data_IF_952749749136
#
_entry.id   IF_952749749136
#
_cell.length_a   1.000
_cell.length_b   1.000
_cell.length_c   1.000
_cell.angle_alpha   90.00
_cell.angle_beta   90.00
_cell.angle_gamma   90.00
#
_symmetry.space_group_name_H-M   'P 1'
#
loop_
_entity.id
_entity.type
_entity.pdbx_description
1 polymer ?
#
# COMPACT_ATOMS: atom_id res chain seq x y z
N UNK A 1 10.28 5.03 29.48
CA UNK A 1 10.65 6.25 27.90
C UNK A 1 10.45 5.65 26.67
N UNK A 2 9.19 5.45 26.02
CA UNK A 2 8.67 5.17 24.81
C UNK A 2 9.33 6.01 23.48
N UNK A 3 10.12 5.39 21.91
CA UNK A 3 10.00 6.45 21.08
C UNK A 3 8.92 5.92 20.14
N UNK A 4 8.42 6.73 19.37
CA UNK A 4 7.32 6.42 18.83
C UNK A 4 7.56 7.69 17.36
N UNK A 5 7.14 6.83 16.48
CA UNK A 5 7.17 7.74 15.12
C UNK A 5 5.60 8.06 14.75
N UNK A 6 4.89 8.94 15.00
CA UNK A 6 3.50 9.10 14.38
C UNK A 6 3.71 9.31 12.97
N UNK A 7 2.82 9.20 12.20
CA UNK A 7 2.48 9.54 10.88
C UNK A 7 1.09 10.06 10.85
N UNK A 8 0.89 11.31 10.19
CA UNK A 8 -0.62 11.51 9.86
C UNK A 8 -1.16 12.01 8.89
N UNK A 9 -1.51 11.17 7.79
CA UNK A 9 -2.26 11.42 6.50
C UNK A 9 -2.68 12.72 6.25
N UNK A 10 -3.57 13.12 5.00
CA UNK A 10 -3.46 14.43 4.28
C UNK A 10 -5.02 14.51 5.04
N UNK A 11 -6.00 13.57 5.37
CA UNK A 11 -7.23 13.45 5.47
C UNK A 11 -7.24 13.85 7.26
N UNK A 12 -5.80 13.80 7.68
CA UNK A 12 -5.85 14.19 8.78
C UNK A 12 -5.09 15.68 9.61
N UNK A 13 -4.57 15.93 8.51
CA UNK A 13 -3.97 17.33 8.92
C UNK A 13 -5.05 18.40 7.74
N UNK A 14 -5.74 18.11 7.01
CA UNK A 14 -6.82 19.01 6.42
C UNK A 14 -7.24 20.00 6.93
N UNK A 15 -7.39 20.42 7.73
CA UNK A 15 -7.64 21.90 8.36
C UNK A 15 -7.25 21.91 9.57
N UNK A 16 -7.21 23.36 9.75
CA UNK A 16 -6.46 24.03 11.29
C UNK A 16 -7.20 23.35 12.06
N UNK A 17 -9.07 23.14 11.83
CA UNK A 17 -9.07 22.67 13.60
C UNK A 17 -8.73 20.79 13.57
N UNK A 18 -8.04 20.03 12.64
CA UNK A 18 -7.91 18.73 12.17
C UNK A 18 -6.75 18.95 12.92
N UNK A 19 -5.40 19.71 12.40
CA UNK A 19 -3.89 20.36 13.20
C UNK A 19 -4.06 20.34 14.26
N UNK A 20 -4.93 20.59 15.06
CA UNK A 20 -4.91 21.19 16.79
C UNK A 20 -5.44 19.95 17.35
N UNK A 21 -6.34 18.86 16.28
CA UNK A 21 -6.51 17.81 17.10
C UNK A 21 -5.59 17.05 17.22
N UNK A 22 -4.71 16.93 15.99
CA UNK A 22 -2.83 16.37 15.50
C UNK A 22 -2.50 16.67 17.19
N UNK A 23 -2.09 17.86 17.81
CA UNK A 23 -1.47 18.73 18.56
C UNK A 23 -2.14 18.12 20.01
N UNK A 24 -3.03 18.01 20.05
CA UNK A 24 -3.74 17.62 21.33
C UNK A 24 -3.28 16.06 21.62
N UNK A 25 -3.30 15.16 20.55
CA UNK A 25 -2.56 13.78 20.84
C UNK A 25 -1.23 13.39 20.81
N UNK A 26 -0.63 14.41 20.29
CA UNK A 26 0.73 14.52 20.46
C UNK A 26 0.87 14.83 21.34
N UNK A 27 0.49 16.07 21.75
CA UNK A 27 0.55 16.60 23.94
C UNK A 27 0.18 15.63 24.44
N UNK A 28 -0.66 14.70 24.41
CA UNK A 28 -1.33 13.88 25.52
C UNK A 28 -0.18 12.77 25.57
N UNK A 29 0.40 12.22 24.55
CA UNK A 29 1.77 10.78 24.36
C UNK A 29 2.64 11.76 25.25
N UNK A 30 3.37 12.30 24.78
CA UNK A 30 4.19 13.40 25.47
C UNK A 30 4.36 13.77 27.21
N UNK A 31 3.01 14.18 27.22
CA UNK A 31 2.95 14.20 28.98
C UNK A 31 2.97 13.06 29.36
N UNK A 32 3.16 11.57 28.70
CA UNK A 32 3.31 10.49 29.13
C UNK A 32 4.34 9.89 29.39
N UNK A 33 5.22 10.70 28.99
CA UNK A 33 6.79 10.61 29.04
C UNK A 33 7.52 9.74 28.09
N UNK A 34 7.01 9.89 26.48
CA UNK A 34 6.92 9.32 25.65
C UNK A 34 8.04 10.40 24.64
N UNK A 35 8.60 10.32 23.71
CA UNK A 35 9.45 10.61 22.85
C UNK A 35 9.01 10.27 21.79
N UNK A 36 8.08 11.36 21.03
CA UNK A 36 7.89 11.61 20.01
C UNK A 36 8.45 12.07 18.47
N UNK A 37 7.98 11.58 17.89
CA UNK A 37 8.33 11.98 16.04
C UNK A 37 7.58 12.02 15.23
N UNK A 38 6.72 13.22 14.96
CA UNK A 38 5.60 13.74 13.88
C UNK A 38 6.20 13.63 11.94
N UNK A 39 5.57 12.84 11.67
CA UNK A 39 5.69 12.94 10.07
C UNK A 39 4.50 13.10 9.89
N UNK A 40 4.36 13.93 8.55
CA UNK A 40 2.97 15.09 8.23
C UNK A 40 3.25 14.98 7.08
N UNK A 41 1.56 14.34 6.03
CA UNK A 41 1.33 14.58 4.93
C UNK A 41 0.79 16.16 4.75
N UNK A 42 0.96 16.75 3.10
CA UNK A 42 0.25 17.83 2.68
C UNK A 42 -1.33 17.72 3.21
N UNK A 43 -1.80 19.00 3.48
CA UNK A 43 -3.44 19.05 3.66
C UNK A 43 -4.06 17.99 2.23
N UNK A 44 -4.91 17.89 2.78
CA UNK A 44 -6.27 16.47 1.92
C UNK A 44 -6.63 17.72 0.59
N UNK A 45 -5.73 17.24 -0.85
CA UNK A 45 -5.99 17.69 -2.03
C UNK A 45 -4.62 18.71 -2.51
N UNK A 46 -4.31 19.49 -1.44
CA UNK A 46 -2.61 20.47 -1.75
C UNK A 46 -1.92 19.75 -2.85
N UNK A 47 -1.54 18.65 -2.62
CA UNK A 47 -0.83 18.23 -3.54
C UNK A 47 -0.97 18.27 -5.65
N UNK A 48 -2.08 17.79 -4.98
CA UNK A 48 -2.81 17.93 -6.86
C UNK A 48 -3.45 18.90 -7.34
N UNK A 49 -3.81 20.04 -6.17
CA UNK A 49 -3.48 21.63 -6.41
C UNK A 49 -2.65 22.16 -7.13
N UNK A 50 -1.24 22.02 -6.57
CA UNK A 50 -0.09 21.83 -6.86
C UNK A 50 0.90 21.76 -8.17
N UNK A 51 0.04 20.29 -8.76
CA UNK A 51 0.54 19.58 -9.71
C UNK A 51 -0.47 20.44 -11.23
N UNK A 52 -1.71 20.43 -10.62
CA UNK A 52 -2.59 21.31 -11.48
C UNK A 52 -1.99 22.62 -11.93
N UNK A 53 -1.27 23.63 -11.02
CA UNK A 53 -0.52 24.58 -11.41
C UNK A 53 0.62 24.25 -11.84
N UNK A 54 1.33 23.46 -11.94
CA UNK A 54 2.37 22.80 -12.65
C UNK A 54 2.32 23.00 -13.47
N UNK A 55 1.08 22.09 -13.92
CA UNK A 55 0.78 21.67 -15.67
C UNK A 55 -0.12 23.07 -16.34
N UNK A 56 -0.84 23.71 -15.29
CA UNK A 56 -0.93 25.16 -16.41
C UNK A 56 0.21 26.17 -16.96
N UNK A 57 1.61 25.67 -15.81
CA UNK A 57 2.36 26.75 -17.06
C UNK A 57 3.09 26.07 -17.74
N UNK A 58 3.47 24.66 -17.54
CA UNK A 58 4.21 24.05 -18.49
C UNK A 58 3.56 22.71 -18.81
N UNK A 59 2.93 21.80 -20.35
CA UNK A 59 2.02 20.92 -20.62
C UNK A 59 2.93 19.63 -19.86
N UNK A 60 4.03 19.63 -19.46
CA UNK A 60 5.28 18.41 -19.11
C UNK A 60 6.30 19.08 -18.21
N UNK A 61 6.16 19.73 -17.05
CA UNK A 61 7.16 19.99 -16.38
C UNK A 61 8.22 19.15 -16.20
N UNK A 62 9.01 19.63 -16.09
CA UNK A 62 10.23 18.94 -15.23
C UNK A 62 10.26 18.32 -13.91
N UNK A 63 10.70 16.79 -13.98
CA UNK A 63 10.39 16.09 -12.72
C UNK A 63 11.22 16.72 -11.57
N UNK A 64 12.54 17.25 -11.62
CA UNK A 64 13.28 18.13 -10.77
C UNK A 64 12.32 19.24 -10.26
N UNK A 65 11.56 20.32 -11.14
CA UNK A 65 10.57 21.59 -10.40
C UNK A 65 10.01 21.17 -9.77
N UNK A 66 9.02 19.82 -10.76
CA UNK A 66 7.54 19.28 -9.77
C UNK A 66 8.13 18.82 -8.50
N UNK A 67 9.26 18.31 -7.83
CA UNK A 67 9.50 18.27 -6.89
C UNK A 67 9.60 19.20 -5.84
N UNK A 68 10.47 20.38 -6.32
CA UNK A 68 10.74 21.56 -5.62
C UNK A 68 9.58 21.94 -5.13
N UNK A 69 8.10 22.07 -6.19
CA UNK A 69 6.43 22.63 -5.99
C UNK A 69 5.85 21.73 -4.98
N UNK A 70 6.10 20.63 -5.44
CA UNK A 70 4.66 19.40 -4.42
C UNK A 70 5.56 19.20 -2.67
N UNK A 71 6.92 19.66 -3.16
CA UNK A 71 7.20 19.52 -1.66
C UNK A 71 6.70 20.59 -0.41
N UNK A 72 6.80 21.86 -0.68
CA UNK A 72 6.09 22.87 -0.39
C UNK A 72 4.60 22.45 0.72
N UNK A 73 3.98 21.68 0.17
CA UNK A 73 2.65 21.03 0.99
C UNK A 73 3.05 20.64 2.55
N UNK A 74 3.66 19.72 2.39
CA UNK A 74 4.50 19.36 3.61
C UNK A 74 4.87 20.31 5.00
N UNK A 75 5.36 21.09 4.19
CA UNK A 75 6.46 22.50 4.86
C UNK A 75 4.98 23.17 5.69
N UNK A 76 3.91 23.40 4.79
CA UNK A 76 2.97 24.15 5.67
C UNK A 76 2.73 23.33 6.57
N UNK A 77 2.50 22.23 6.82
CA UNK A 77 1.41 21.50 7.95
C UNK A 77 2.68 21.19 8.73
N UNK A 78 3.57 21.01 8.81
CA UNK A 78 4.51 20.63 9.65
C UNK A 78 5.20 22.16 10.56
N UNK A 79 4.95 23.62 9.98
CA UNK A 79 4.88 24.68 10.57
C UNK A 79 3.82 24.97 11.22
N UNK A 80 2.84 24.62 10.61
CA UNK A 80 1.15 24.70 11.53
C UNK A 80 0.79 23.74 12.73
N UNK A 81 0.94 22.24 12.51
CA UNK A 81 1.36 21.85 13.66
C UNK A 81 2.24 22.01 14.57
N UNK A 82 3.63 22.47 14.76
CA UNK A 82 4.86 23.04 15.52
C UNK A 82 4.28 24.29 16.22
N UNK A 83 3.64 25.10 15.92
CA UNK A 83 2.83 26.46 16.14
C UNK A 83 1.58 26.09 16.98
N UNK A 84 0.67 24.95 16.21
CA UNK A 84 0.22 24.50 17.86
C UNK A 84 0.38 23.77 18.76
N UNK A 85 1.03 23.03 18.38
CA UNK A 85 2.67 22.34 19.48
C UNK A 85 2.70 23.33 20.83
N UNK A 86 3.21 24.22 20.24
CA UNK A 86 4.01 25.60 21.20
C UNK A 86 2.83 26.57 21.51
N UNK A 87 1.41 26.50 21.06
CA UNK A 87 0.22 26.80 22.29
C UNK A 87 -0.36 25.83 22.96
N UNK A 88 -0.06 24.52 23.02
CA UNK A 88 -0.41 23.85 23.69
C UNK A 88 0.88 23.67 25.29
N UNK A 89 1.78 24.51 25.16
CA UNK A 89 2.82 24.72 25.74
C UNK A 89 4.21 23.58 25.64
N UNK A 90 4.17 23.08 24.80
CA UNK A 90 5.21 21.60 23.95
C UNK A 90 6.03 22.21 23.30
N UNK A 91 7.44 22.02 23.74
CA UNK A 91 8.37 22.31 22.81
C UNK A 91 8.67 21.46 21.59
N UNK A 92 8.73 22.13 20.47
CA UNK A 92 8.62 21.50 19.38
C UNK A 92 9.36 21.81 18.10
N UNK A 93 10.04 21.31 17.40
CA UNK A 93 10.92 21.78 16.23
C UNK A 93 10.24 21.17 14.31
N UNK A 94 9.88 21.86 13.97
CA UNK A 94 9.75 21.38 12.48
C UNK A 94 10.82 21.53 11.65
N UNK A 95 11.25 20.19 10.93
CA UNK A 95 11.86 20.09 10.26
C UNK A 95 11.43 19.91 8.32
N UNK A 96 12.59 20.22 7.33
CA UNK A 96 11.88 19.52 5.77
C UNK A 96 12.74 18.04 5.89
N UNK A 97 12.81 17.56 4.74
CA UNK A 97 13.60 16.50 4.79
C UNK A 97 15.28 16.53 4.46
N UNK A 98 15.71 17.86 4.13
CA UNK A 98 16.58 18.37 3.63
C UNK A 98 17.67 18.62 5.15
N UNK A 99 16.53 19.56 6.15
CA UNK A 99 17.01 19.74 7.16
C UNK A 99 17.70 18.46 8.44
N UNK A 100 16.92 17.36 7.99
CA UNK A 100 17.38 15.99 9.08
C UNK A 100 18.14 15.19 8.25
N UNK A 101 18.44 15.70 6.78
CA UNK A 101 18.94 14.93 5.42
C UNK A 101 19.10 13.38 5.08
N UNK A 102 17.43 13.75 4.90
CA UNK A 102 16.86 12.38 4.16
C UNK A 102 17.54 12.16 3.16
N UNK A 103 18.70 11.60 2.55
CA UNK A 103 19.61 11.36 1.72
C UNK A 103 18.88 10.70 0.56
N UNK A 104 18.34 11.06 -0.82
CA UNK A 104 17.98 9.75 -1.75
C UNK A 104 19.08 10.05 -2.77
N UNK A 105 18.39 9.05 -3.51
CA UNK A 105 18.92 9.02 -5.09
C UNK A 105 17.98 10.31 -6.05
N UNK A 106 18.90 10.94 -6.87
CA UNK A 106 18.35 11.59 -8.33
C UNK A 106 17.07 11.26 -8.93
N UNK A 107 16.33 10.24 -8.93
CA UNK A 107 14.93 9.72 -9.57
C UNK A 107 13.91 10.79 -8.63
N UNK A 108 13.93 11.47 -9.79
CA UNK A 108 13.04 12.82 -9.10
C UNK A 108 11.11 12.00 -9.21
N UNK A 109 10.23 12.92 -8.46
CA UNK A 109 9.26 12.17 -7.98
C UNK A 109 8.55 11.02 -7.83
N UNK A 110 10.12 10.28 -7.73
CA UNK A 110 10.23 8.48 -7.10
C UNK A 110 11.28 7.90 -6.56
N UNK A 111 11.98 8.88 -5.60
CA UNK A 111 13.49 9.06 -5.22
C UNK A 111 12.97 7.69 -4.15
N UNK A 112 14.45 7.01 -3.90
CA UNK A 112 14.48 6.04 -2.83
C UNK A 112 15.44 6.46 -2.06
N UNK A 113 15.19 6.27 -0.72
CA UNK A 113 15.64 7.01 0.44
C UNK A 113 17.45 6.04 0.73
N UNK A 114 18.34 6.60 0.67
CA UNK A 114 19.28 5.80 1.29
C UNK A 114 19.94 5.84 2.15
N UNK A 115 19.88 7.11 3.09
CA UNK A 115 19.97 7.29 4.31
C UNK A 115 19.56 8.01 4.34
N UNK A 116 19.28 8.28 6.18
CA UNK A 116 18.78 9.60 6.99
C UNK A 116 20.05 9.91 8.01
N UNK A 117 20.36 10.65 8.46
CA UNK A 117 21.35 11.58 9.07
C UNK A 117 19.99 11.96 10.50
N UNK A 118 20.66 11.23 11.75
CA UNK A 118 19.74 11.09 12.96
C UNK A 118 20.27 11.71 14.21
N UNK A 119 21.40 12.28 13.98
CA UNK A 119 22.17 13.32 15.45
C UNK A 119 21.03 14.42 15.79
N UNK A 120 20.70 15.11 14.87
CA UNK A 120 20.17 16.54 15.06
C UNK A 120 18.79 16.29 15.67
N UNK A 121 18.25 14.97 15.12
CA UNK A 121 16.55 14.20 15.48
C UNK A 121 17.29 13.73 16.92
N UNK A 122 17.82 13.28 17.61
CA UNK A 122 18.58 13.01 18.47
C UNK A 122 18.85 14.09 19.49
N UNK A 123 19.70 14.81 19.59
CA UNK A 123 19.37 16.01 20.56
C UNK A 123 18.03 16.85 20.61
N UNK A 124 17.56 17.06 20.02
CA UNK A 124 15.93 17.58 20.32
C UNK A 124 15.22 16.52 20.97
N UNK A 125 15.25 15.43 20.97
CA UNK A 125 14.38 14.25 21.56
C UNK A 125 14.51 14.64 22.67
N UNK A 126 16.16 14.43 23.09
CA UNK A 126 17.01 14.68 24.37
C UNK A 126 16.68 15.91 25.30
N UNK A 127 16.39 16.89 24.55
CA UNK A 127 15.99 18.16 25.01
C UNK A 127 14.82 17.63 25.41
N UNK A 128 13.94 16.82 25.10
CA UNK A 128 12.40 16.67 25.40
C UNK A 128 12.19 17.39 24.53
N UNK A 129 12.52 17.45 23.38
CA UNK A 129 11.04 18.32 22.31
C UNK A 129 10.30 17.17 21.50
N UNK A 130 9.52 17.47 20.60
CA UNK A 130 8.68 17.37 19.93
C UNK A 130 9.47 17.59 18.76
N UNK A 131 9.50 16.29 17.71
CA UNK A 131 10.41 16.59 16.54
C UNK A 131 9.44 16.79 15.19
N UNK A 132 9.17 17.65 14.61
CA UNK A 132 8.03 17.40 13.72
C UNK A 132 8.98 16.96 12.04
N UNK A 133 8.71 16.27 11.10
CA UNK A 133 9.41 15.82 9.77
C UNK A 133 8.14 16.13 8.86
N UNK A 134 8.85 17.09 7.68
CA UNK A 134 7.64 16.76 6.65
C UNK A 134 7.97 15.97 5.61
N UNK A 135 6.89 14.74 5.66
CA UNK A 135 7.22 13.57 5.39
C UNK A 135 7.37 13.71 3.44
N UNK A 136 7.27 12.56 2.50
CA UNK A 136 7.26 12.46 1.13
C UNK A 136 8.15 13.54 0.20
N UNK A 137 9.74 14.21 1.04
CA UNK A 137 10.28 14.90 0.70
C UNK A 137 11.58 14.39 0.87
N UNK A 138 12.88 14.40 0.50
CA UNK A 138 14.51 14.11 0.92
C UNK A 138 15.29 15.29 0.04
N UNK A 139 16.77 15.16 0.01
CA UNK A 139 17.73 15.67 -0.34
C UNK A 139 18.52 14.72 -1.41
N UNK A 140 18.84 14.97 -2.78
CA UNK A 140 19.72 14.21 -3.29
C UNK A 140 21.14 14.57 -2.78
N UNK A 141 22.28 14.11 -3.15
CA UNK A 141 23.93 14.39 -3.08
C UNK A 141 24.22 15.97 -3.29
N UNK A 142 23.24 16.33 -4.75
CA UNK A 142 23.86 17.64 -5.57
C UNK A 142 22.70 18.75 -4.81
N UNK A 143 22.10 18.30 -3.37
CA UNK A 143 21.57 18.97 -2.37
C UNK A 143 19.72 19.47 -3.01
N UNK A 144 19.12 18.94 -4.09
CA UNK A 144 18.43 19.41 -4.80
C UNK A 144 17.30 18.41 -3.85
N UNK A 145 16.52 19.05 -3.94
CA UNK A 145 14.83 18.84 -3.61
C UNK A 145 14.40 17.35 -3.97
N UNK A 146 14.11 16.44 -3.74
CA UNK A 146 13.34 15.36 -3.94
C UNK A 146 11.81 14.84 -3.37
N UNK A 147 11.53 14.05 -4.14
CA UNK A 147 10.65 13.59 -3.42
C UNK A 147 10.02 11.74 -3.77
N UNK A 148 9.56 11.40 -2.96
CA UNK A 148 9.14 9.79 -2.17
C UNK A 148 8.18 8.96 -3.19
N UNK A 149 7.43 9.70 -4.42
CA UNK A 149 5.88 9.67 -4.75
C UNK A 149 4.91 9.26 -4.04
N UNK A 150 4.08 8.62 -4.45
CA UNK A 150 2.90 8.09 -3.87
C UNK A 150 2.95 7.36 -2.13
N UNK A 151 2.51 7.45 -1.62
CA UNK A 151 2.64 6.82 -0.16
C UNK A 151 4.43 7.11 0.66
N UNK A 152 4.96 7.95 -0.15
CA UNK A 152 6.21 8.78 0.30
C UNK A 152 6.43 9.28 1.57
N UNK A 153 5.17 9.92 2.18
CA UNK A 153 4.98 10.31 3.86
C UNK A 153 4.77 9.00 4.76
N UNK A 154 4.36 7.84 4.25
CA UNK A 154 4.26 6.77 5.00
C UNK A 154 5.82 5.92 5.08
N UNK A 155 6.27 5.80 3.83
CA UNK A 155 7.36 5.70 3.59
C UNK A 155 8.73 6.21 4.25
N UNK A 156 8.28 7.99 4.94
CA UNK A 156 9.62 8.54 5.45
C UNK A 156 9.14 8.19 6.96
N UNK A 157 7.82 7.76 7.62
CA UNK A 157 7.93 7.54 8.83
C UNK A 157 8.33 6.02 9.53
N UNK A 158 8.31 5.20 8.23
CA UNK A 158 9.08 4.11 8.60
C UNK A 158 10.45 4.18 8.16
N UNK A 159 11.09 4.46 7.60
CA UNK A 159 12.67 5.18 7.35
C UNK A 159 12.99 5.93 8.67
N UNK A 160 12.37 6.80 9.14
CA UNK A 160 12.56 7.59 10.56
C UNK A 160 12.93 6.73 12.05
N UNK A 161 11.47 5.84 11.82
CA UNK A 161 11.56 4.86 12.52
C UNK A 161 12.66 3.75 12.37
N UNK A 162 12.73 3.23 11.75
CA UNK A 162 13.95 2.34 11.19
C UNK A 162 15.37 2.64 11.60
N UNK A 163 15.43 4.11 11.32
CA UNK A 163 17.17 5.01 11.79
C UNK A 163 16.98 4.96 13.28
N UNK A 164 16.21 5.63 13.33
CA UNK A 164 16.22 5.97 15.76
C UNK A 164 16.12 4.67 16.33
N UNK A 165 15.85 3.38 15.89
CA UNK A 165 15.08 2.24 16.71
C UNK A 165 13.85 2.50 16.89
N UNK A 166 12.89 2.84 16.51
CA UNK A 166 11.89 3.70 17.47
C UNK A 166 10.87 1.91 17.77
N UNK A 167 10.02 2.33 19.10
CA UNK A 167 9.37 0.91 19.75
C UNK A 167 8.81 0.62 18.67
N UNK A 168 7.31 1.63 18.42
CA UNK A 168 6.77 1.43 17.32
C UNK A 168 6.53 2.64 16.21
N UNK A 169 5.76 2.30 14.80
CA UNK A 169 5.32 3.62 14.17
C UNK A 169 3.81 3.65 13.47
N UNK A 170 3.05 4.64 14.18
CA UNK A 170 2.48 4.35 14.23
C UNK A 170 1.65 5.50 12.78
N UNK A 171 0.93 4.91 12.08
CA UNK A 171 0.11 4.99 10.87
C UNK A 171 -1.51 5.78 11.53
N UNK A 172 -1.15 7.20 11.29
CA UNK A 172 -3.06 7.42 11.69
C UNK A 172 -3.78 7.90 10.15
N UNK A 173 -4.86 7.33 10.08
CA UNK A 173 -5.62 7.36 8.88
C UNK A 173 -6.55 7.54 9.35
N UNK A 174 -7.86 7.44 8.37
CA UNK A 174 -9.28 7.87 8.51
C UNK A 174 -10.01 6.34 8.84
N UNK A 175 -9.21 4.98 8.79
CA UNK A 175 -9.90 4.27 9.09
C UNK A 175 -9.13 3.58 10.95
N UNK A 176 -9.92 2.81 11.52
CA UNK A 176 -9.43 2.52 12.63
C UNK A 176 -8.37 1.39 12.63
N UNK A 177 -7.99 0.74 11.46
CA UNK A 177 -7.41 -0.50 11.92
C UNK A 177 -7.50 -1.27 10.38
N UNK A 178 -7.07 -2.47 10.15
CA UNK A 178 -7.44 -3.69 9.06
C UNK A 178 -8.30 -4.12 9.39
N UNK A 179 -9.45 -4.84 8.71
CA UNK A 179 -10.11 -5.89 8.54
C UNK A 179 -10.23 -6.57 7.72
N UNK A 180 -10.60 -7.84 8.51
CA UNK A 180 -10.66 -9.04 7.95
C UNK A 180 -11.37 -8.97 5.50
N UNK A 181 -12.51 -7.80 6.04
CA UNK A 181 -12.39 -7.29 4.48
C UNK A 181 -12.94 -5.96 4.59
N UNK A 182 -13.28 -4.96 3.22
CA UNK A 182 -13.85 -4.25 3.53
C UNK A 182 -15.35 -3.97 4.09
N UNK A 183 -15.78 -3.08 4.97
CA UNK A 183 -16.97 -2.72 6.40
C UNK A 183 -18.00 -2.57 5.39
N UNK A 184 -17.56 -1.82 3.58
CA UNK A 184 -18.55 -1.28 3.18
C UNK A 184 -19.48 -2.66 2.05
N UNK A 185 -18.67 -3.63 2.32
CA UNK A 185 -18.66 -4.59 1.07
C UNK A 185 -19.60 -5.61 2.44
N UNK A 186 -19.02 -6.04 3.12
CA UNK A 186 -19.49 -6.88 4.32
C UNK A 186 -19.21 -6.15 5.59
N UNK A 187 -20.66 -5.98 6.32
CA UNK A 187 -20.87 -5.18 7.77
C UNK A 187 -20.34 -5.93 8.77
N UNK A 188 -20.25 -7.04 8.53
CA UNK A 188 -19.71 -7.85 9.58
C UNK A 188 -18.39 -8.32 9.54
N UNK A 189 -17.32 -7.42 8.64
CA UNK A 189 -15.93 -7.62 8.85
C UNK A 189 -15.76 -6.99 9.94
N UNK A 190 -14.86 -7.43 10.62
CA UNK A 190 -13.73 -7.72 11.65
C UNK A 190 -12.44 -6.98 11.80
N UNK A 191 -12.63 -5.97 12.66
CA UNK A 191 -10.80 -5.52 12.77
C UNK A 191 -9.77 -6.30 13.55
N UNK A 192 -8.71 -6.49 12.91
CA UNK A 192 -7.77 -7.20 13.41
C UNK A 192 -7.01 -6.56 14.14
N UNK A 193 -6.24 -7.75 15.44
CA UNK A 193 -6.05 -7.10 16.47
C UNK A 193 -4.04 -6.82 15.96
N UNK A 194 -3.36 -7.71 15.24
CA UNK A 194 -2.73 -7.96 14.60
C UNK A 194 -2.73 -8.51 13.26
N UNK A 195 -1.99 -8.28 12.20
CA UNK A 195 -1.83 -8.90 11.15
C UNK A 195 -0.11 -9.20 11.00
N UNK A 196 0.04 -10.52 10.36
CA UNK A 196 1.70 -10.23 9.89
C UNK A 196 1.93 -9.14 8.61
N UNK A 197 3.81 -9.08 8.55
CA UNK A 197 4.17 -8.11 7.17
C UNK A 197 3.48 -8.78 6.05
N UNK A 198 3.98 -10.23 6.03
CA UNK A 198 3.17 -11.60 4.40
C UNK A 198 2.14 -10.91 4.12
N UNK A 199 1.14 -11.07 4.93
CA UNK A 199 -0.19 -11.29 5.05
C UNK A 199 -0.63 -9.52 4.76
N UNK A 200 -0.32 -8.54 5.69
CA UNK A 200 -0.68 -6.96 5.05
C UNK A 200 0.20 -6.81 3.57
N UNK A 201 1.32 -7.40 3.26
CA UNK A 201 1.76 -6.65 1.62
C UNK A 201 0.73 -7.57 1.04
N UNK A 202 0.27 -8.94 1.59
CA UNK A 202 -0.33 -9.01 -0.27
C UNK A 202 -2.00 -8.48 -0.07
N UNK A 203 -2.31 -8.24 1.39
CA UNK A 203 -3.63 -7.45 1.20
C UNK A 203 -3.45 -5.94 0.55
N UNK A 204 -2.65 -5.25 1.03
CA UNK A 204 -1.85 -3.83 0.26
C UNK A 204 -2.20 -3.90 -1.33
N UNK A 205 -1.20 -5.22 -1.86
CA UNK A 205 -1.22 -5.47 -3.23
C UNK A 205 -2.66 -5.76 -3.78
N UNK A 206 -3.09 -6.12 -2.89
CA UNK A 206 -5.18 -7.19 -3.97
C UNK A 206 -5.74 -6.01 -3.36
N UNK A 207 -5.79 -4.54 -2.85
CA UNK A 207 -6.52 -3.49 -2.97
C UNK A 207 -6.86 -3.35 -1.63
N UNK A 208 -6.58 -3.72 -0.59
CA UNK A 208 -6.47 -2.91 0.50
C UNK A 208 -5.72 -1.52 0.73
N UNK A 209 -6.48 -0.52 0.47
CA UNK A 209 -5.98 0.62 0.49
C UNK A 209 -5.50 1.68 1.48
N UNK A 210 -5.36 0.62 2.73
CA UNK A 210 -5.19 1.00 4.46
C UNK A 210 -3.08 1.38 4.08
N UNK A 211 -2.26 0.68 3.72
CA UNK A 211 -1.00 1.15 4.10
C UNK A 211 -0.28 0.69 2.44
N UNK A 212 0.92 1.61 2.14
CA UNK A 212 1.12 1.56 1.23
C UNK A 212 2.13 0.58 0.92
N UNK A 213 2.23 -0.56 -0.34
CA UNK A 213 3.04 -1.45 -0.25
C UNK A 213 4.65 -1.52 0.26
N UNK A 214 5.10 -0.32 -0.40
CA UNK A 214 6.66 0.05 -0.09
C UNK A 214 6.94 0.29 1.56
N UNK A 215 5.61 1.30 2.13
CA UNK A 215 5.45 1.48 3.79
C UNK A 215 6.09 -0.11 4.69
N UNK A 216 5.19 -0.67 3.73
CA UNK A 216 5.18 -2.19 4.63
C UNK A 216 6.64 -3.35 4.05
N UNK A 217 6.76 -3.16 2.73
CA UNK A 217 8.28 -3.79 2.19
C UNK A 217 9.50 -2.98 3.20
N UNK A 218 8.97 -1.78 3.16
CA UNK A 218 10.30 -1.10 4.20
C UNK A 218 10.29 -1.82 5.72
N UNK A 219 9.23 -1.55 6.13
CA UNK A 219 8.82 -1.89 7.78
C UNK A 219 8.94 -3.16 8.11
N UNK A 220 8.99 -4.77 7.15
CA UNK A 220 9.31 -5.68 7.26
C UNK A 220 11.18 -5.41 6.95
N UNK A 221 11.38 -5.08 5.94
CA UNK A 221 13.20 -4.97 5.48
C UNK A 221 13.88 -4.62 7.33
N UNK A 222 13.39 -3.92 7.95
CA UNK A 222 13.76 -3.26 8.92
C UNK A 222 13.83 -3.23 10.06
N UNK A 223 12.48 -3.89 10.33
CA UNK A 223 11.82 -4.65 11.77
C UNK A 223 11.33 -3.69 12.63
N UNK A 224 10.40 -2.94 11.68
CA UNK A 224 9.60 -1.78 12.25
C UNK A 224 8.49 -2.50 12.61
N UNK A 225 8.39 -2.47 13.70
CA UNK A 225 6.65 -2.79 14.14
C UNK A 225 5.45 -1.48 13.80
N UNK A 226 4.54 -1.46 12.73
CA UNK A 226 3.86 -0.50 12.65
C UNK A 226 2.61 -0.75 13.17
N UNK A 227 1.77 0.55 13.61
CA UNK A 227 0.77 0.40 14.05
C UNK A 227 -0.40 1.45 13.51
N UNK A 228 -1.87 0.27 12.74
CA UNK A 228 -2.55 1.18 12.17
C UNK A 228 -3.79 1.85 13.00
N UNK A 229 -4.12 3.29 13.03
CA UNK A 229 -4.77 3.77 14.17
C UNK A 229 -5.45 5.01 13.52
N UNK A 230 -6.95 5.30 14.04
CA UNK A 230 -7.93 6.26 13.25
C UNK A 230 -7.52 7.42 14.22
N UNK A 231 -6.89 8.34 13.18
CA UNK A 231 -7.31 9.75 13.52
C UNK A 231 -8.05 10.89 14.54
N UNK A 232 -9.24 10.21 13.60
CA UNK A 232 -10.84 10.57 14.79
C UNK A 232 -11.25 9.70 15.84
N UNK A 233 -10.63 8.60 15.79
CA UNK A 233 -11.40 8.18 16.64
C UNK A 233 -9.83 7.28 18.06
N UNK A 234 -10.29 7.10 19.14
CA UNK A 234 -9.65 6.31 20.08
C UNK A 234 -9.71 5.12 19.73
N UNK A 235 -8.47 4.08 19.67
CA UNK A 235 -8.51 2.74 20.04
C UNK A 235 -6.85 1.71 19.82
N UNK A 236 -7.01 0.66 19.84
CA UNK A 236 -5.48 0.12 19.99
C UNK A 236 -5.75 -0.16 18.41
N UNK A 237 -6.04 -0.09 17.62
CA UNK A 237 -5.59 -0.11 15.96
C UNK A 237 -5.46 -1.91 15.90
N UNK A 238 -4.69 -1.63 14.59
CA UNK A 238 -4.18 -3.41 14.48
C UNK A 238 -2.85 -3.03 14.21
N UNK A 239 -1.75 -4.03 15.05
CA UNK A 239 -0.69 -4.09 15.06
C UNK A 239 0.10 -5.17 13.71
N UNK A 240 0.92 -4.53 12.66
CA UNK A 240 1.59 -5.16 11.96
C UNK A 240 2.97 -5.51 12.22
N UNK A 241 3.19 -7.11 12.44
CA UNK A 241 4.55 -7.25 12.96
C UNK A 241 4.63 -8.67 12.28
N UNK A 242 6.31 -9.21 13.06
CA UNK A 242 6.55 -10.76 12.63
C UNK A 242 5.30 -11.57 13.25
N UNK A 243 5.19 -13.03 12.21
CA UNK A 243 4.83 -14.12 12.95
C UNK A 243 5.52 -14.57 14.47
N UNK A 244 4.52 -14.80 15.23
CA UNK A 244 5.11 -14.82 17.04
C UNK A 244 4.87 -16.76 16.46
N UNK A 245 6.18 -17.50 16.93
CA UNK A 245 6.62 -18.88 16.60
C UNK A 245 5.99 -19.38 17.85
N UNK A 246 5.12 -18.80 18.79
CA UNK A 246 4.32 -19.14 20.09
C UNK A 246 2.50 -18.89 19.87
N UNK A 247 1.93 -18.59 18.55
CA UNK A 247 1.13 -18.43 18.46
C UNK A 247 0.68 -19.44 17.20
N UNK A 248 -0.71 -19.95 17.13
CA UNK A 248 -1.24 -21.06 16.16
C UNK A 248 -1.93 -19.41 15.33
N UNK A 249 -1.50 -19.27 14.11
CA UNK A 249 -2.06 -18.59 12.86
C UNK A 249 -3.37 -18.90 12.58
N UNK A 250 -3.81 -17.48 12.55
CA UNK A 250 -5.39 -17.82 11.94
C UNK A 250 -5.19 -18.64 10.47
N UNK A 251 -5.96 -19.75 10.40
CA UNK A 251 -6.07 -20.13 8.49
C UNK A 251 -6.48 -18.97 7.88
N UNK A 252 -7.04 -18.31 7.70
CA UNK A 252 -7.60 -16.90 6.90
C UNK A 252 -7.40 -15.60 7.65
N UNK A 253 -7.05 -14.96 7.26
CA UNK A 253 -6.64 -13.85 7.96
C UNK A 253 -7.63 -12.70 7.43
N UNK A 254 -8.21 -12.88 5.91
CA UNK A 254 -8.59 -11.77 5.01
C UNK A 254 -9.28 -12.42 3.58
N UNK A 255 -10.29 -11.19 3.44
CA UNK A 255 -10.42 -11.34 2.08
C UNK A 255 -10.34 -9.97 1.19
N UNK A 256 -8.89 -9.57 0.44
CA UNK A 256 -9.15 -8.53 -0.35
C UNK A 256 -9.78 -8.75 -2.20
N UNK A 257 -9.87 -7.83 -2.20
CA UNK A 257 -10.18 -8.01 -3.86
C UNK A 257 -10.02 -6.53 -4.53
N UNK A 258 -9.80 -6.67 -5.99
CA UNK A 258 -9.30 -5.75 -6.81
C UNK A 258 -10.26 -5.64 -8.28
N UNK A 259 -11.19 -4.29 -8.00
CA UNK A 259 -11.82 -3.98 -9.19
C UNK A 259 -11.57 -3.23 -10.55
N UNK A 260 -9.72 -2.93 -10.30
CA UNK A 260 -9.21 -2.40 -11.31
C UNK A 260 -8.39 -3.41 -12.20
N UNK A 261 -8.78 -4.43 -12.85
CA UNK A 261 -7.98 -5.71 -13.29
C UNK A 261 -9.06 -5.59 -14.48
N UNK A 262 -7.74 -6.16 -15.64
CA UNK A 262 -8.97 -6.56 -16.64
C UNK A 262 -7.35 -7.64 -17.04
N UNK A 263 -8.04 -8.59 -18.32
CA UNK A 263 -7.68 -9.96 -18.45
C UNK A 263 -7.53 -9.76 -19.94
N UNK A 264 -6.36 -10.26 -20.41
CA UNK A 264 -5.89 -10.43 -21.85
C UNK A 264 -5.87 -11.76 -21.74
N UNK A 265 -6.01 -12.75 -23.68
CA UNK A 265 -5.79 -13.91 -23.85
C UNK A 265 -5.18 -13.59 -25.44
N UNK A 266 -4.19 -14.54 -25.16
CA UNK A 266 -3.91 -14.39 -26.73
C UNK A 266 -3.57 -15.99 -27.12
N UNK A 267 -4.52 -16.52 -27.90
CA UNK A 267 -4.39 -18.25 -28.22
C UNK A 267 -3.93 -18.60 -29.57
N UNK A 268 -3.15 -19.79 -29.48
CA UNK A 268 -2.63 -21.04 -30.44
C UNK A 268 -1.47 -19.71 -30.64
N UNK A 269 -0.68 -19.64 -29.61
CA UNK A 269 0.86 -19.22 -30.42
C UNK A 269 1.14 -20.85 -29.90
N UNK A 270 2.20 -20.77 -31.47
CA UNK A 270 3.15 -21.67 -31.38
C UNK A 270 4.18 -21.90 -30.06
N UNK A 271 4.16 -22.98 -29.46
CA UNK A 271 4.83 -23.02 -28.32
C UNK A 271 6.81 -23.82 -28.30
N UNK A 272 7.12 -22.48 -28.41
CA UNK A 272 8.72 -22.61 -29.14
C UNK A 272 9.31 -21.64 -27.61
N UNK A 273 10.57 -21.63 -27.29
CA UNK A 273 11.32 -21.28 -26.07
C UNK A 273 11.31 -19.54 -26.53
N UNK A 274 11.05 -18.77 -25.26
CA UNK A 274 11.03 -17.50 -25.84
C UNK A 274 9.81 -16.94 -25.62
N UNK A 275 8.78 -17.61 -26.49
CA UNK A 275 7.52 -17.21 -26.30
C UNK A 275 7.05 -15.82 -25.98
N UNK A 276 7.09 -16.39 -24.03
CA UNK A 276 6.13 -15.55 -23.03
C UNK A 276 7.50 -14.24 -23.13
N UNK A 277 8.82 -14.08 -23.52
CA UNK A 277 9.14 -12.89 -23.79
C UNK A 277 8.94 -12.01 -24.74
N UNK A 278 8.49 -12.82 -25.88
CA UNK A 278 8.00 -12.24 -27.29
C UNK A 278 6.99 -11.56 -27.19
N UNK A 279 5.64 -11.91 -26.07
CA UNK A 279 4.37 -11.60 -25.69
C UNK A 279 4.30 -10.48 -24.61
N UNK A 280 5.26 -10.43 -23.44
CA UNK A 280 5.22 -9.58 -22.54
C UNK A 280 6.37 -8.62 -22.70
N UNK A 281 7.43 -8.59 -23.39
CA UNK A 281 8.34 -7.49 -23.66
C UNK A 281 7.50 -6.38 -24.42
N UNK A 282 6.72 -6.42 -25.50
CA UNK A 282 6.12 -5.12 -25.81
C UNK A 282 5.62 -4.64 -25.11
N UNK A 283 4.98 -5.10 -23.87
CA UNK A 283 4.07 -4.60 -23.43
C UNK A 283 4.60 -4.20 -21.56
N UNK A 284 5.82 -4.84 -21.31
CA UNK A 284 7.14 -4.08 -20.32
C UNK A 284 7.49 -2.87 -20.91
N UNK A 285 7.97 -2.60 -21.96
CA UNK A 285 8.53 -1.64 -22.94
C UNK A 285 7.25 -0.55 -23.10
N UNK A 286 6.07 -0.70 -23.05
CA UNK A 286 5.19 -0.07 -22.88
C UNK A 286 4.44 0.47 -21.38
N UNK A 287 6.23 0.17 -20.56
CA UNK A 287 5.57 0.41 -18.93
C UNK A 287 4.01 0.16 -18.42
N UNK A 288 3.60 -1.11 -18.86
CA UNK A 288 2.48 -1.88 -18.42
C UNK A 288 2.66 -2.81 -17.27
N UNK A 289 2.32 -2.36 -16.68
CA UNK A 289 2.33 -3.61 -15.11
C UNK A 289 1.34 -4.94 -15.48
N UNK A 290 1.74 -6.36 -15.28
CA UNK A 290 1.25 -7.20 -15.40
C UNK A 290 1.15 -7.92 -14.45
N UNK A 291 0.20 -8.32 -13.89
CA UNK A 291 -0.28 -9.42 -12.30
C UNK A 291 -0.12 -10.76 -12.53
N UNK A 292 -1.42 -11.62 -13.08
CA UNK A 292 -1.48 -12.64 -13.12
C UNK A 292 -0.97 -12.94 -14.29
N UNK A 293 -0.11 -14.17 -14.36
CA UNK A 293 -0.01 -14.53 -15.76
C UNK A 293 -0.37 -16.51 -15.84
N UNK A 294 -0.77 -16.88 -16.86
CA UNK A 294 -1.33 -18.45 -17.05
C UNK A 294 -1.07 -18.52 -18.42
N UNK A 295 -0.26 -19.52 -18.49
CA UNK A 295 0.01 -19.90 -19.72
C UNK A 295 -0.02 -22.01 -19.84
N UNK A 296 -1.01 -22.34 -20.89
CA UNK A 296 -1.35 -23.54 -21.11
C UNK A 296 -0.87 -24.28 -22.57
N UNK A 297 -0.30 -25.31 -22.24
CA UNK A 297 0.05 -25.76 -23.38
C UNK A 297 -1.05 -26.92 -23.98
N UNK A 298 -1.35 -26.63 -25.32
CA UNK A 298 -2.39 -27.32 -26.07
C UNK A 298 -1.85 -28.57 -26.57
N UNK A 299 -2.85 -29.48 -26.72
CA UNK A 299 -2.26 -30.53 -27.35
C UNK A 299 -1.77 -30.46 -28.78
N UNK A 300 -1.98 -29.15 -29.55
CA UNK A 300 -1.47 -28.87 -31.16
C UNK A 300 -0.05 -28.29 -31.34
N UNK A 301 0.49 -28.65 -30.32
CA UNK A 301 2.08 -27.69 -30.04
C UNK A 301 2.02 -26.43 -30.15
N UNK A 302 0.77 -25.57 -29.30
CA UNK A 302 0.62 -24.26 -29.67
C UNK A 302 0.29 -24.18 -28.01
N UNK A 303 0.52 -22.73 -27.69
CA UNK A 303 -0.11 -22.36 -26.25
C UNK A 303 -0.81 -20.72 -25.86
N UNK A 304 -1.64 -21.38 -25.00
CA UNK A 304 -2.82 -19.93 -24.90
C UNK A 304 -2.03 -19.55 -23.77
N UNK A 305 -1.76 -18.79 -24.12
CA UNK A 305 -1.45 -17.01 -22.81
C UNK A 305 -1.88 -15.90 -22.46
N UNK A 306 -2.61 -15.95 -21.10
CA UNK A 306 -3.47 -15.45 -20.46
C UNK A 306 -2.74 -14.54 -19.34
N UNK A 307 -3.00 -13.17 -19.37
CA UNK A 307 -2.62 -12.23 -18.16
C UNK A 307 -3.10 -11.14 -17.81
N UNK A 308 -3.18 -10.58 -16.62
CA UNK A 308 -4.36 -9.58 -15.91
C UNK A 308 -3.03 -8.39 -16.36
N UNK A 309 -3.98 -7.34 -16.27
CA UNK A 309 -3.33 -5.68 -16.71
C UNK A 309 -4.47 -4.91 -15.60
N UNK A 310 -3.91 -3.67 -15.19
CA UNK A 310 -4.36 -2.51 -14.65
C UNK A 310 -5.49 -2.31 -15.94
N UNK A 311 -7.14 -2.26 -15.56
CA UNK A 311 -8.32 -1.67 -16.32
C UNK A 311 -7.95 -0.51 -17.20
N UNK A 312 -7.40 0.41 -16.47
CA UNK A 312 -6.91 1.97 -17.99
C UNK A 312 -5.72 1.50 -18.36
N UNK A 313 -4.89 -0.01 -18.46
CA UNK A 313 -3.77 -0.18 -19.10
C UNK A 313 -4.51 -0.96 -20.17
N UNK A 314 -5.95 -1.94 -20.20
CA UNK A 314 -6.39 -2.49 -20.94
C UNK A 314 -6.42 -2.31 -22.51
N UNK A 315 -6.89 -1.39 -23.06
CA UNK A 315 -7.01 -1.10 -24.29
C UNK A 315 -5.80 -0.67 -24.77
N UNK A 316 -4.84 -0.05 -24.35
CA UNK A 316 -3.29 -0.26 -24.68
C UNK A 316 -2.48 -1.42 -25.09
N UNK A 317 -2.60 -2.34 -23.69
CA UNK A 317 -2.44 -3.78 -23.75
C UNK A 317 -3.09 -4.19 -25.04
N UNK A 318 -4.14 -4.10 -25.22
CA UNK A 318 -4.78 -5.03 -26.02
C UNK A 318 -4.51 -4.96 -27.22
N UNK A 319 -4.37 -3.37 -27.88
CA UNK A 319 -3.47 -3.13 -29.33
C UNK A 319 -1.86 -3.83 -29.51
N UNK A 320 -1.09 -3.58 -28.48
CA UNK A 320 0.25 -3.99 -28.00
C UNK A 320 -0.03 -5.50 -28.41
N UNK A 321 -0.91 -6.15 -28.07
CA UNK A 321 -1.52 -7.82 -28.39
C UNK A 321 -1.42 -8.62 -29.49
N UNK A 322 -2.41 -7.52 -30.00
CA UNK A 322 -3.15 -7.70 -31.16
C UNK A 322 -1.66 -7.47 -32.71
N UNK A 323 -1.14 -6.69 -32.30
CA UNK A 323 0.24 -6.50 -33.39
C UNK A 323 0.63 -7.74 -32.89
N UNK A 324 1.81 -7.89 -31.57
CA UNK A 324 2.27 -9.43 -31.13
C UNK A 324 1.57 -10.49 -31.84
N UNK A 325 0.18 -10.92 -31.58
CA UNK A 325 -0.55 -12.24 -32.44
C UNK A 325 0.09 -12.09 -33.68
N UNK A 326 -0.14 -10.65 -34.43
CA UNK A 326 -0.04 -11.09 -36.24
C UNK A 326 1.60 -11.33 -36.60
N UNK A 327 2.74 -10.97 -35.31
CA UNK A 327 3.82 -11.25 -35.47
C UNK A 327 4.28 -12.99 -35.29
N UNK A 328 3.47 -13.58 -34.14
CA UNK A 328 3.75 -15.06 -33.61
C UNK A 328 2.99 -15.62 -34.56
N UNK A 329 2.10 -15.44 -35.12
CA UNK A 329 1.27 -16.22 -36.15
C UNK A 329 0.20 -17.11 -35.28
N UNK A 330 -0.09 -16.24 -34.10
CA UNK A 330 -1.41 -16.87 -33.15
C UNK A 330 -2.34 -16.66 -33.82
N UNK A 331 -3.47 -17.26 -33.09
CA UNK A 331 -4.71 -17.55 -33.44
C UNK A 331 -5.41 -16.07 -33.50
N UNK A 332 -6.07 -15.79 -32.36
CA UNK A 332 -6.63 -14.61 -31.56
C UNK A 332 -6.16 -13.98 -30.64
N UNK A 333 -6.47 -12.80 -30.17
CA UNK A 333 -6.62 -12.38 -29.07
C UNK A 333 -8.06 -12.01 -28.60
N UNK A 334 -8.36 -11.81 -27.22
CA UNK A 334 -9.43 -11.96 -26.56
C UNK A 334 -9.18 -11.04 -25.28
N UNK A 335 -10.01 -10.24 -24.96
CA UNK A 335 -10.08 -9.60 -23.35
C UNK A 335 -11.23 -9.06 -22.97
N UNK A 336 -11.03 -9.13 -21.64
CA UNK A 336 -12.77 -9.05 -20.35
C UNK A 336 -11.89 -7.82 -19.72
N UNK A 337 -12.60 -7.10 -19.69
CA UNK A 337 -12.30 -5.71 -19.00
C UNK A 337 -13.78 -5.31 -17.50
N UNK A 338 -14.50 -6.29 -17.76
CA UNK A 338 -15.56 -6.42 -16.61
C UNK A 338 -15.44 -7.44 -15.70
N UNK A 339 -14.12 -7.43 -15.40
CA UNK A 339 -13.69 -8.78 -13.90
C UNK A 339 -13.20 -8.02 -12.51
N UNK A 340 -13.17 -8.91 -11.66
CA UNK A 340 -12.48 -8.59 -10.21
C UNK A 340 -12.11 -9.59 -9.95
N UNK A 341 -10.75 -9.32 -9.36
CA UNK A 341 -9.91 -9.83 -8.98
C UNK A 341 -10.27 -10.40 -6.88
N UNK A 342 -10.52 -11.73 -6.46
CA UNK A 342 -11.05 -11.99 -5.07
C UNK A 342 -9.51 -12.87 -4.82
N UNK A 343 -9.53 -12.29 -3.30
CA UNK A 343 -8.33 -12.72 -2.96
C UNK A 343 -8.62 -13.14 -1.25
N UNK A 344 -8.28 -15.04 -0.85
CA UNK A 344 -8.08 -15.34 0.60
C UNK A 344 -6.65 -15.06 0.64
N UNK A 345 -6.56 -14.33 2.02
CA UNK A 345 -4.96 -14.14 2.40
C UNK A 345 -5.25 -14.65 3.93
N UNK A 346 -3.65 -15.60 4.27
CA UNK A 346 -3.73 -16.09 5.59
C UNK A 346 -2.34 -17.51 5.47
N UNK A 347 -1.55 -16.75 6.59
CA UNK A 347 -0.13 -17.38 6.50
C UNK A 347 -0.45 -18.97 7.32
N UNK A 348 -1.95 -19.03 7.72
CA UNK A 348 -1.86 -20.71 8.10
C UNK A 348 -2.46 -21.63 6.90
N UNK A 349 -2.66 -21.32 5.92
CA UNK A 349 -2.81 -21.77 4.83
C UNK A 349 -1.67 -22.64 4.11
N UNK A 350 -0.25 -22.30 4.75
CA UNK A 350 0.87 -23.02 4.44
C UNK A 350 0.54 -24.79 4.81
N UNK A 351 0.19 -24.81 5.75
CA UNK A 351 -0.22 -26.39 6.68
C UNK A 351 -1.23 -26.61 6.40
N UNK A 352 -2.66 -26.14 5.73
CA UNK A 352 -3.93 -26.99 5.92
C UNK A 352 -4.12 -27.05 4.39
N UNK A 353 -4.39 -28.55 4.43
CA UNK A 353 -5.16 -28.41 3.07
C UNK A 353 -6.94 -28.54 2.81
N UNK A 354 -7.35 -28.53 1.42
CA UNK A 354 -8.90 -28.24 1.80
C UNK A 354 -9.13 -26.52 1.73
N UNK A 355 -8.09 -25.46 1.73
CA UNK A 355 -9.10 -24.26 1.66
C UNK A 355 -9.18 -24.02 0.35
N UNK A 356 -8.44 -23.99 -0.97
CA UNK A 356 -8.91 -24.15 -1.98
C UNK A 356 -10.34 -24.65 -2.92
N UNK A 357 -10.55 -25.96 -1.96
CA UNK A 357 -11.94 -26.82 -2.19
C UNK A 357 -12.79 -26.22 -1.41
N UNK A 358 -12.67 -25.26 -0.49
CA UNK A 358 -13.51 -24.50 0.60
C UNK A 358 -14.07 -23.52 -0.34
N UNK A 359 -13.16 -22.48 -0.78
CA UNK A 359 -13.32 -21.68 -1.71
C UNK A 359 -13.64 -22.02 -2.76
N UNK A 360 -13.68 -22.99 -3.42
CA UNK A 360 -14.21 -22.97 -4.71
C UNK A 360 -15.65 -23.70 -4.53
N UNK A 361 -15.50 -24.51 -3.48
CA UNK A 361 -17.38 -25.55 -3.09
C UNK A 361 -18.27 -23.93 -2.65
N UNK A 362 -17.44 -22.89 -2.34
CA UNK A 362 -18.66 -21.70 -1.65
C UNK A 362 -18.76 -21.04 -3.03
N UNK A 363 -18.08 -20.23 -3.99
CA UNK A 363 -18.43 -20.00 -5.03
C UNK A 363 -19.49 -20.88 -6.00
N UNK A 364 -19.51 -21.98 -6.18
CA UNK A 364 -20.06 -22.68 -6.85
C UNK A 364 -21.71 -22.75 -6.22
N UNK A 365 -21.78 -22.75 -4.84
CA UNK A 365 -23.13 -22.77 -4.16
C UNK A 365 -24.01 -21.32 -4.42
N UNK A 366 -23.08 -20.31 -4.63
CA UNK A 366 -23.22 -18.89 -5.16
C UNK A 366 -23.83 -18.49 -7.01
N UNK A 367 -23.36 -20.03 -7.27
CA UNK A 367 -23.34 -20.11 -9.40
C UNK A 367 -22.64 -18.52 -9.54
N UNK A 368 -21.29 -18.50 -8.54
CA UNK A 368 -20.38 -17.80 -9.65
C UNK A 368 -19.39 -18.75 -10.22
N UNK A 369 -19.02 -18.31 -11.56
CA UNK A 369 -18.01 -19.12 -12.21
C UNK A 369 -16.53 -18.31 -12.25
N UNK A 370 -15.72 -19.49 -11.88
CA UNK A 370 -14.26 -18.81 -11.90
C UNK A 370 -13.41 -18.82 -13.07
N UNK A 371 -12.66 -17.55 -13.45
CA UNK A 371 -12.03 -17.59 -14.90
C UNK A 371 -10.73 -17.68 -14.98
N UNK A 372 -9.84 -17.23 -14.02
CA UNK A 372 -8.84 -17.91 -13.52
C UNK A 372 -8.39 -18.17 -12.00
N UNK A 373 -7.55 -18.98 -11.80
CA UNK A 373 -7.05 -19.32 -10.45
C UNK A 373 -5.86 -18.95 -10.44
N UNK A 374 -5.00 -18.27 -9.50
CA UNK A 374 -3.88 -18.13 -9.30
C UNK A 374 -3.94 -18.63 -7.55
N UNK A 375 -2.08 -18.77 -7.26
CA UNK A 375 -2.38 -19.70 -5.98
C UNK A 375 -0.31 -19.50 -5.41
N UNK A 376 -0.70 -18.81 -4.15
CA UNK A 376 0.55 -18.85 -3.60
C UNK A 376 0.41 -19.75 -1.97
N UNK A 377 1.90 -20.05 -1.38
CA UNK A 377 1.52 -20.44 0.16
C UNK A 377 0.44 -19.58 1.39
N UNK A 378 0.43 -18.18 0.82
CA UNK A 378 -0.37 -17.64 1.79
C UNK A 378 -1.73 -16.97 1.32
N UNK A 379 -1.62 -17.09 -0.07
CA UNK A 379 -3.19 -16.75 -1.37
C UNK A 379 -3.55 -17.47 -2.14
N UNK A 380 -4.72 -17.36 -1.78
CA UNK A 380 -5.60 -17.91 -3.27
C UNK A 380 -6.56 -16.64 -3.97
N UNK A 381 -5.76 -16.44 -5.13
CA UNK A 381 -6.40 -15.51 -5.83
C UNK A 381 -7.70 -16.32 -7.14
N UNK A 382 -9.00 -15.38 -7.56
CA UNK A 382 -9.51 -16.12 -8.40
C UNK A 382 -10.06 -15.04 -8.61
N UNK A 383 -10.44 -15.04 -9.90
CA UNK A 383 -11.30 -13.75 -10.80
C UNK A 383 -12.20 -14.39 -10.98
N UNK A 384 -13.31 -13.46 -11.31
CA UNK A 384 -14.83 -13.55 -11.05
C UNK A 384 -15.65 -12.69 -12.13
N UNK A 385 -16.57 -12.41 -12.38
CA UNK A 385 -17.30 -11.62 -13.58
C UNK A 385 -17.59 -10.50 -12.47
N UNK A 386 -17.01 -9.03 -12.60
CA UNK A 386 -17.21 -8.15 -12.17
C UNK A 386 -18.90 -7.91 -10.53
N UNK A 387 -19.83 -8.28 -11.89
CA UNK A 387 -20.69 -8.42 -11.24
C UNK A 387 -21.38 -9.07 -9.45
N UNK A 388 -20.81 -9.82 -9.55
CA UNK A 388 -20.26 -10.92 -8.26
C UNK A 388 -19.31 -10.48 -7.62
N UNK A 389 -18.73 -9.95 -6.99
CA UNK A 389 -17.79 -9.21 -6.30
C UNK A 389 -18.49 -9.30 -4.75
N UNK A 390 -19.38 -8.42 -4.71
CA UNK A 390 -19.95 -8.68 -3.29
C UNK A 390 -20.72 -9.49 -2.79
N UNK A 391 -21.05 -10.20 -3.53
CA UNK A 391 -21.51 -11.70 -3.28
C UNK A 391 -20.51 -12.59 -2.60
N UNK A 392 -19.42 -12.99 -3.51
CA UNK A 392 -18.19 -13.70 -3.29
C UNK A 392 -17.52 -13.65 -2.18
N UNK A 393 -17.18 -12.03 -1.91
CA UNK A 393 -16.71 -11.78 -0.56
C UNK A 393 -17.64 -12.34 0.65
N UNK A 394 -18.81 -11.54 0.57
CA UNK A 394 -19.51 -11.98 1.62
C UNK A 394 -19.60 -13.50 1.86
N UNK A 395 -19.72 -14.32 0.51
CA UNK A 395 -20.10 -15.69 1.27
C UNK A 395 -18.60 -16.29 1.16
N UNK A 396 -17.52 -16.16 1.05
CA UNK A 396 -16.35 -16.54 1.52
C UNK A 396 -15.97 -15.80 2.65
N UNK A 397 -16.52 -14.67 3.33
CA UNK A 397 -16.28 -14.33 4.65
C UNK A 397 -17.16 -15.29 5.77
N UNK A 398 -18.26 -15.57 5.38
CA UNK A 398 -19.25 -16.47 6.22
C UNK A 398 -18.82 -17.78 5.70
N UNK A 399 -17.96 -18.74 4.93
CA UNK A 399 -17.32 -19.65 4.67
C UNK A 399 -16.23 -20.06 5.62
N UNK A 400 -15.40 -18.86 5.53
CA UNK A 400 -14.03 -19.01 6.57
C UNK A 400 -14.22 -18.27 7.67
N UNK A 401 -15.69 -17.97 7.87
CA UNK A 401 -16.22 -17.92 9.91
C UNK A 401 -15.09 -16.31 10.30
N UNK A 402 -14.69 -15.48 8.92
CA UNK A 402 -14.35 -14.33 9.74
C UNK A 402 -15.36 -13.32 10.38
N UNK A 403 -15.98 -13.25 10.70
CA UNK A 403 -17.25 -12.82 11.40
C UNK A 403 -16.37 -13.20 13.03
N UNK A 404 -16.31 -14.38 13.16
CA UNK A 404 -16.01 -14.62 14.57
C UNK A 404 -14.74 -14.48 15.21
N UNK A 405 -14.94 -13.74 16.34
CA UNK A 405 -13.96 -13.56 17.37
C UNK A 405 -13.22 -15.23 17.59
N UNK A 406 -12.24 -15.71 17.08
CA UNK A 406 -10.99 -16.87 17.36
C UNK A 406 -10.43 -16.03 18.58
N UNK A 407 -11.18 -16.70 19.66
CA UNK A 407 -10.95 -16.43 21.56
C UNK A 407 -9.50 -17.46 21.39
N UNK A 408 -8.89 -16.21 21.84
CA UNK A 408 -7.16 -16.77 22.15
C UNK A 408 -7.19 -18.13 23.00
N UNK A 409 -6.83 -19.30 22.71
CA UNK A 409 -6.97 -20.05 23.75
C UNK A 409 -5.65 -20.13 24.44
#
# INVERSE_FOLDING_TARGET
>A
MALYVYKFGGTSVGSVERIKMVAKKVKKAQDLGDQIIVVLSAMSGETNRLIALAKEMQLQPTDREMDVLISTGEQVTVALLTMALHELGCDATSYTGSQVKILTDSTYTKARIRQIEDTKIHADLDAGKVVVVAGFQGVDEGGNITTLGRGGSDTTAVALAAALKADECHIYTDVDGVYTTDPRVEPKARRLKQITFEEMLEMASLGSKVLQIRSVEFAGKYNVALRVLSSFQEGCGTLITYEDSQMESALISGIAFNRDEAKLTITGVPDLPGVAFKILGPVADANIEVDMIIQNIADDATTDFTFTVHRNDYERAKAILEATCALLGARKVTGDNSIVKVSIVGVGMRSHAGIASTMFKTLAAESINIRMISTSEIKISVVVDEKYMELAVRALHTAFELDKVTEER
#
